data_IF_625773702157
#
_entry.id   IF_625773702157
#
_cell.length_a   1.000
_cell.length_b   1.000
_cell.length_c   1.000
_cell.angle_alpha   90.00
_cell.angle_beta   90.00
_cell.angle_gamma   90.00
#
_symmetry.space_group_name_H-M   'P 1'
#
loop_
_entity.id
_entity.type
_entity.pdbx_description
1 polymer ?
#
# COMPACT_ATOMS: atom_id res chain seq x y z
N UNK A 1 8.94 -38.11 -0.64
CA UNK A 1 9.45 -37.75 0.43
C UNK A 1 11.01 -37.60 -0.51
N UNK A 2 11.94 -36.65 -0.63
CA UNK A 2 13.40 -36.42 -1.13
C UNK A 2 14.50 -37.18 0.29
N UNK A 3 13.98 -36.68 1.08
CA UNK A 3 15.04 -37.02 2.59
C UNK A 3 14.29 -37.05 4.00
N UNK A 4 14.70 -37.51 4.82
CA UNK A 4 14.84 -37.47 5.66
C UNK A 4 15.61 -38.15 7.10
N UNK A 5 15.41 -36.83 8.56
CA UNK A 5 16.51 -37.25 9.79
C UNK A 5 15.67 -36.63 10.56
N UNK A 6 16.58 -37.62 11.46
CA UNK A 6 15.66 -37.42 13.19
C UNK A 6 16.36 -36.17 13.56
N UNK A 7 15.96 -35.67 14.58
CA UNK A 7 17.07 -34.96 15.47
C UNK A 7 17.16 -35.58 16.33
N UNK A 8 18.69 -35.15 16.47
CA UNK A 8 19.41 -35.94 17.82
C UNK A 8 19.05 -35.34 18.83
N UNK A 9 19.01 -36.59 19.79
CA UNK A 9 18.21 -36.80 21.27
C UNK A 9 17.11 -36.55 21.34
N UNK A 10 16.04 -36.37 20.58
CA UNK A 10 14.43 -36.50 20.28
C UNK A 10 13.74 -37.28 19.61
N UNK A 11 12.63 -38.03 19.59
CA UNK A 11 12.30 -38.64 19.01
C UNK A 11 11.21 -38.15 17.86
N UNK A 12 11.64 -36.35 17.46
CA UNK A 12 11.00 -35.95 16.24
C UNK A 12 11.74 -35.84 14.78
N UNK A 13 10.67 -36.44 14.26
CA UNK A 13 11.68 -36.72 12.32
C UNK A 13 11.34 -35.36 11.35
N UNK A 14 12.26 -34.80 10.96
CA UNK A 14 12.10 -34.18 9.63
C UNK A 14 11.96 -34.72 8.48
N UNK A 15 11.08 -34.15 7.40
CA UNK A 15 11.02 -34.68 6.28
C UNK A 15 11.19 -33.37 4.99
N UNK A 16 11.69 -33.57 4.25
CA UNK A 16 11.29 -32.55 3.21
C UNK A 16 11.04 -33.78 1.83
N UNK A 17 10.40 -32.88 1.03
CA UNK A 17 9.55 -33.23 0.04
C UNK A 17 9.40 -32.61 -0.98
N UNK A 18 8.92 -33.21 -2.33
CA UNK A 18 8.74 -32.10 -3.90
C UNK A 18 7.76 -31.51 -3.63
N UNK A 19 6.88 -31.73 -2.65
CA UNK A 19 5.36 -30.86 -1.90
C UNK A 19 6.26 -29.42 -1.60
N UNK A 20 7.46 -29.20 -1.49
CA UNK A 20 8.42 -27.74 -1.43
C UNK A 20 8.04 -27.48 0.11
N UNK A 21 7.76 -28.09 1.08
CA UNK A 21 7.18 -27.98 1.85
C UNK A 21 8.17 -28.68 3.09
N UNK A 22 8.70 -28.96 4.31
CA UNK A 22 9.35 -29.02 5.41
C UNK A 22 8.47 -29.56 6.44
N UNK A 23 8.18 -31.33 6.90
CA UNK A 23 6.89 -31.41 7.71
C UNK A 23 7.90 -31.78 9.01
N UNK A 24 7.76 -31.64 9.92
CA UNK A 24 8.22 -32.41 11.05
C UNK A 24 7.21 -33.33 11.65
N UNK A 25 7.94 -34.54 12.06
CA UNK A 25 6.79 -35.25 12.66
C UNK A 25 6.98 -35.63 14.53
N UNK A 26 6.51 -36.03 15.18
CA UNK A 26 6.44 -36.37 16.31
C UNK A 26 6.44 -38.34 16.20
N UNK A 27 7.77 -38.77 16.35
CA UNK A 27 7.23 -40.41 16.19
C UNK A 27 6.62 -41.34 17.44
N UNK A 28 6.38 -40.33 18.38
CA UNK A 28 5.87 -41.06 19.79
C UNK A 28 4.19 -41.16 19.69
N UNK A 29 3.47 -40.23 19.28
CA UNK A 29 2.11 -40.16 18.40
C UNK A 29 1.84 -40.11 17.24
N UNK A 30 3.11 -40.48 16.31
CA UNK A 30 2.58 -40.25 14.96
C UNK A 30 2.06 -39.28 14.32
N UNK A 31 1.87 -38.01 14.90
CA UNK A 31 1.67 -36.56 14.30
C UNK A 31 2.55 -35.60 14.00
N UNK A 32 1.68 -34.84 12.74
CA UNK A 32 2.46 -33.88 11.95
C UNK A 32 2.34 -32.64 13.17
N UNK A 33 3.78 -32.42 13.49
CA UNK A 33 3.36 -31.39 14.45
C UNK A 33 3.25 -29.95 13.44
N UNK A 34 4.15 -29.92 12.09
CA UNK A 34 4.46 -28.87 11.74
C UNK A 34 4.76 -28.51 10.32
N UNK A 35 4.11 -27.44 9.74
CA UNK A 35 4.61 -27.70 8.18
C UNK A 35 4.71 -26.46 7.66
N UNK A 36 6.66 -26.36 6.94
CA UNK A 36 7.40 -24.96 7.01
C UNK A 36 7.29 -25.49 6.01
N UNK A 37 6.69 -24.34 5.38
CA UNK A 37 6.28 -23.64 3.70
C UNK A 37 7.27 -22.09 3.82
N UNK A 38 8.18 -22.28 2.83
CA UNK A 38 8.51 -21.45 2.21
C UNK A 38 9.82 -21.51 0.93
N UNK A 39 9.78 -22.70 0.42
CA UNK A 39 10.81 -22.74 -0.67
C UNK A 39 9.47 -22.94 -1.75
N UNK A 40 10.43 -22.06 -2.87
CA UNK A 40 9.27 -22.10 -4.10
C UNK A 40 9.23 -23.27 -5.03
N UNK A 41 10.39 -24.31 -4.81
CA UNK A 41 10.74 -25.23 -5.33
C UNK A 41 11.12 -26.70 -4.39
N UNK A 42 11.13 -27.39 -5.20
CA UNK A 42 11.49 -28.64 -4.07
C UNK A 42 13.01 -29.23 -3.39
N UNK A 43 12.47 -29.71 -2.43
CA UNK A 43 13.37 -29.37 -1.51
C UNK A 43 14.44 -30.68 -1.53
N UNK A 44 15.70 -30.71 -2.45
CA UNK A 44 16.57 -31.76 -2.58
C UNK A 44 17.81 -32.28 -1.46
N UNK A 45 18.02 -31.37 -0.75
CA UNK A 45 18.72 -31.99 0.83
C UNK A 45 18.13 -30.67 1.78
N UNK A 46 18.35 -32.01 3.22
CA UNK A 46 17.84 -31.41 4.50
C UNK A 46 19.49 -31.73 5.48
N UNK A 47 19.62 -30.87 5.99
CA UNK A 47 20.53 -31.55 7.38
C UNK A 47 20.12 -30.74 8.66
N UNK A 48 20.86 -30.99 9.86
CA UNK A 48 20.52 -31.03 10.90
C UNK A 48 21.85 -30.31 11.66
N UNK A 49 21.62 -29.47 12.43
CA UNK A 49 23.01 -29.48 13.69
C UNK A 49 23.02 -30.69 14.06
N UNK A 50 24.16 -30.63 14.96
CA UNK A 50 24.33 -31.89 16.52
C UNK A 50 23.81 -31.61 16.82
N UNK A 51 23.99 -29.93 17.85
CA UNK A 51 22.57 -29.47 18.53
C UNK A 51 21.09 -29.35 18.42
N UNK A 52 20.79 -29.75 17.21
CA UNK A 52 19.24 -29.66 17.14
C UNK A 52 18.89 -28.10 17.02
N UNK A 53 19.64 -27.28 17.09
CA UNK A 53 19.54 -25.72 17.62
C UNK A 53 18.82 -25.03 16.10
N UNK A 54 19.31 -25.55 14.75
CA UNK A 54 18.69 -25.01 13.78
C UNK A 54 18.97 -26.66 12.38
N UNK A 55 18.45 -26.26 12.10
CA UNK A 55 18.14 -27.19 10.40
C UNK A 55 18.26 -26.14 9.09
N UNK A 56 18.93 -26.74 8.26
CA UNK A 56 18.97 -26.70 6.70
C UNK A 56 18.46 -27.27 5.65
N UNK A 57 17.95 -26.41 4.54
CA UNK A 57 17.15 -27.02 3.84
C UNK A 57 17.96 -26.22 2.29
N UNK A 58 18.19 -27.30 1.41
CA UNK A 58 18.61 -27.14 0.33
C UNK A 58 17.33 -27.37 -0.97
N UNK A 59 17.13 -26.11 -1.57
CA UNK A 59 15.75 -26.38 -2.85
C UNK A 59 16.43 -26.26 -4.37
N UNK A 60 15.79 -26.71 -5.01
CA UNK A 60 16.18 -26.72 -6.58
C UNK A 60 15.88 -25.11 -6.93
N UNK A 61 15.37 -24.20 -5.51
CA UNK A 61 15.14 -22.75 -6.63
C UNK A 61 16.21 -21.90 -6.46
N UNK A 62 17.96 -22.78 -5.64
CA UNK A 62 19.00 -22.26 -5.80
C UNK A 62 18.59 -21.44 -4.27
N UNK A 63 18.11 -21.64 -3.18
CA UNK A 63 18.20 -20.98 -2.56
C UNK A 63 18.93 -21.86 -1.08
N UNK A 64 19.36 -21.29 -0.14
CA UNK A 64 19.38 -22.46 1.00
C UNK A 64 18.60 -21.31 2.12
N UNK A 65 17.92 -22.44 2.93
CA UNK A 65 17.19 -21.76 3.78
C UNK A 65 17.20 -22.36 5.26
N UNK A 66 17.58 -21.47 6.34
CA UNK A 66 17.86 -21.59 7.46
C UNK A 66 16.82 -21.72 8.50
N UNK A 67 16.13 -22.57 9.28
CA UNK A 67 15.22 -22.87 10.11
C UNK A 67 15.87 -23.29 11.88
N UNK A 68 15.50 -21.76 12.33
CA UNK A 68 15.44 -22.13 13.86
C UNK A 68 14.71 -22.52 14.85
N UNK A 69 14.45 -23.20 15.82
CA UNK A 69 13.41 -23.49 16.85
C UNK A 69 13.57 -22.12 17.64
N UNK A 70 12.22 -21.52 17.49
CA UNK A 70 11.25 -20.46 18.10
C UNK A 70 11.55 -20.62 19.54
N UNK A 71 11.40 -19.60 20.64
CA UNK A 71 10.90 -20.09 21.92
C UNK A 71 9.49 -20.16 22.24
N UNK A 72 8.82 -20.16 21.31
CA UNK A 72 7.43 -20.27 21.30
C UNK A 72 6.90 -21.49 21.34
N UNK A 73 6.12 -22.26 21.93
CA UNK A 73 5.51 -23.76 22.39
C UNK A 73 4.35 -23.83 21.28
N UNK A 74 4.98 -24.14 20.19
CA UNK A 74 3.36 -24.49 19.05
C UNK A 74 2.85 -25.50 19.92
N UNK A 75 1.15 -24.90 20.03
CA UNK A 75 0.23 -26.11 20.60
C UNK A 75 -0.37 -26.70 19.34
N UNK A 76 -0.40 -28.24 19.70
CA UNK A 76 -0.78 -28.69 18.08
C UNK A 76 -2.24 -28.41 17.50
N UNK A 77 -3.37 -28.13 18.68
CA UNK A 77 -4.52 -27.89 18.95
C UNK A 77 -4.74 -26.17 17.73
N UNK A 78 -3.41 -25.40 17.69
CA UNK A 78 -4.21 -23.93 16.26
C UNK A 78 -3.51 -23.64 15.86
N UNK A 79 -2.27 -25.22 15.72
CA UNK A 79 -2.02 -25.78 14.15
C UNK A 79 -2.82 -26.03 13.48
N UNK A 80 -3.70 -26.85 13.87
CA UNK A 80 -5.00 -28.20 13.22
C UNK A 80 -5.94 -26.84 13.11
N UNK A 81 -6.43 -25.67 13.97
CA UNK A 81 -7.33 -24.68 13.85
C UNK A 81 -7.15 -23.79 12.48
N UNK A 82 -6.05 -23.69 12.47
CA UNK A 82 -5.72 -22.43 11.52
C UNK A 82 -5.60 -23.75 9.86
N UNK A 83 -5.10 -25.03 9.79
CA UNK A 83 -5.60 -25.55 9.07
C UNK A 83 -6.81 -25.56 8.15
N UNK A 84 -7.62 -26.30 9.21
CA UNK A 84 -9.31 -25.94 8.84
C UNK A 84 -9.50 -24.86 8.45
N UNK A 85 -9.12 -23.48 8.95
CA UNK A 85 -9.41 -22.21 8.70
C UNK A 85 -8.79 -22.10 6.92
N UNK A 86 -7.83 -22.55 6.79
CA UNK A 86 -6.96 -22.34 5.56
C UNK A 86 -8.11 -23.15 4.41
N UNK A 87 -8.53 -24.07 4.69
CA UNK A 87 -9.50 -25.30 3.81
C UNK A 87 -10.29 -24.48 3.55
N UNK A 88 -10.87 -24.28 5.03
CA UNK A 88 -12.50 -23.28 4.99
C UNK A 88 -12.59 -22.28 3.57
N UNK A 89 -11.70 -21.29 3.73
CA UNK A 89 -11.21 -20.32 2.68
C UNK A 89 -11.39 -20.96 1.43
N UNK A 90 -10.34 -21.98 1.25
CA UNK A 90 -10.09 -22.08 -0.02
C UNK A 90 -11.26 -22.89 -0.49
N UNK A 91 -12.34 -23.59 0.12
CA UNK A 91 -13.72 -24.22 0.08
C UNK A 91 -14.69 -22.75 -0.06
N UNK A 92 -14.69 -21.49 0.17
CA UNK A 92 -15.62 -20.33 0.04
C UNK A 92 -14.78 -19.71 -1.61
N UNK A 93 -13.69 -19.70 -1.85
CA UNK A 93 -13.00 -19.45 -2.70
C UNK A 93 -13.60 -20.07 -3.99
N UNK A 94 -13.83 -21.48 -3.47
CA UNK A 94 -14.02 -22.68 -5.12
C UNK A 94 -15.30 -22.21 -5.33
N UNK A 95 -16.21 -21.93 -4.28
CA UNK A 95 -17.67 -21.86 -4.01
C UNK A 95 -17.66 -20.33 -5.27
N UNK A 96 -17.34 -19.36 -4.83
CA UNK A 96 -17.43 -18.24 -5.19
C UNK A 96 -17.17 -18.17 -6.95
N UNK A 97 -16.13 -18.83 -7.55
CA UNK A 97 -15.82 -19.12 -8.73
C UNK A 97 -16.90 -19.83 -9.74
N UNK A 98 -17.50 -21.13 -8.46
CA UNK A 98 -18.54 -21.50 -9.31
C UNK A 98 -20.09 -20.79 -9.75
N UNK A 99 -20.18 -20.13 -8.24
CA UNK A 99 -21.52 -19.12 -8.71
C UNK A 99 -20.82 -18.16 -9.34
N UNK A 100 -19.85 -17.87 -10.14
CA UNK A 100 -19.62 -16.54 -10.64
C UNK A 100 -19.88 -17.02 -12.42
N UNK A 101 -19.43 -18.09 -12.50
CA UNK A 101 -20.00 -18.82 -13.83
C UNK A 101 -21.17 -19.16 -14.30
N UNK A 102 -22.12 -19.02 -13.51
CA UNK A 102 -23.67 -18.90 -14.16
C UNK A 102 -24.60 -17.66 -13.60
N UNK A 103 -24.25 -16.37 -13.86
CA UNK A 103 -24.78 -15.21 -13.67
C UNK A 103 -23.48 -14.35 -14.26
N UNK A 104 -24.49 -14.09 -15.46
CA UNK A 104 -23.54 -13.55 -16.83
C UNK A 104 -24.71 -12.10 -16.82
N UNK A 105 -24.71 -11.46 -15.63
CA UNK A 105 -25.38 -10.02 -16.10
C UNK A 105 -25.06 -9.69 -14.46
N UNK A 106 -25.21 -8.76 -14.91
CA UNK A 106 -24.29 -7.17 -13.99
C UNK A 106 -23.00 -7.69 -12.83
N UNK A 107 -21.88 -6.73 -13.61
CA UNK A 107 -20.66 -6.83 -13.20
C UNK A 107 -20.57 -5.69 -12.35
N UNK A 108 -21.54 -6.33 -11.53
CA UNK A 108 -21.08 -5.54 -9.71
C UNK A 108 -19.91 -6.05 -9.58
N UNK A 109 -18.95 -4.92 -9.45
CA UNK A 109 -17.64 -5.01 -9.02
C UNK A 109 -17.37 -5.66 -7.36
N UNK A 110 -17.73 -6.84 -7.12
CA UNK A 110 -17.88 -7.70 -6.19
C UNK A 110 -16.26 -7.75 -5.73
N UNK A 111 -15.73 -7.05 -4.80
CA UNK A 111 -14.50 -6.91 -4.48
C UNK A 111 -14.02 -7.97 -4.39
N UNK A 112 -13.17 -8.58 -5.42
CA UNK A 112 -12.43 -9.87 -5.41
C UNK A 112 -11.12 -9.55 -4.24
N UNK A 113 -11.35 -10.54 -2.98
CA UNK A 113 -10.46 -10.08 -1.78
C UNK A 113 -10.55 -8.91 -1.24
N UNK A 114 -11.34 -8.62 0.09
CA UNK A 114 -11.51 -7.79 0.93
C UNK A 114 -9.93 -8.25 2.00
N UNK A 115 -9.29 -7.46 2.34
CA UNK A 115 -8.14 -7.95 3.01
C UNK A 115 -8.31 -7.53 4.20
N UNK A 116 -8.33 -8.14 5.43
CA UNK A 116 -8.90 -8.14 6.55
C UNK A 116 -8.35 -6.32 7.21
N UNK A 117 -7.16 -6.01 6.83
CA UNK A 117 -6.84 -4.30 7.00
C UNK A 117 -7.67 -3.41 6.50
N UNK A 118 -7.84 -3.74 5.26
CA UNK A 118 -9.26 -3.22 4.25
C UNK A 118 -10.73 -2.57 5.28
N UNK A 119 -10.78 -4.22 5.99
CA UNK A 119 -12.20 -4.23 6.19
C UNK A 119 -11.51 -3.48 7.67
N UNK A 120 -11.08 -3.50 8.32
CA UNK A 120 -10.88 -2.81 9.80
C UNK A 120 -10.58 -1.16 9.57
N UNK A 121 -10.05 -0.99 8.63
CA UNK A 121 -9.80 0.55 7.78
C UNK A 121 -11.21 1.24 7.38
N UNK A 122 -12.06 0.38 6.83
CA UNK A 122 -13.56 1.26 6.76
C UNK A 122 -14.40 1.44 7.89
N UNK A 123 -14.39 0.21 8.99
CA UNK A 123 -15.23 0.50 10.22
C UNK A 123 -14.39 1.56 10.55
N UNK A 124 -13.57 1.68 10.73
CA UNK A 124 -12.47 2.86 11.30
C UNK A 124 -13.31 4.41 10.79
N UNK A 125 -13.30 4.15 9.02
CA UNK A 125 -13.77 5.27 8.73
C UNK A 125 -14.54 5.78 9.13
N UNK A 126 -16.47 4.53 8.93
CA UNK A 126 -17.39 5.07 9.11
C UNK A 126 -17.66 5.45 10.72
N UNK A 127 -16.96 4.83 11.87
CA UNK A 127 -17.07 4.89 13.22
C UNK A 127 -16.82 6.53 12.52
N UNK A 128 -15.58 7.07 12.47
CA UNK A 128 -15.22 8.38 12.07
C UNK A 128 -16.19 9.64 11.63
N UNK A 129 -16.85 8.99 10.30
CA UNK A 129 -17.72 9.74 10.08
C UNK A 129 -19.05 9.88 10.56
N UNK A 130 -19.23 9.06 11.88
CA UNK A 130 -20.87 8.92 12.63
C UNK A 130 -20.25 10.04 13.82
N UNK A 131 -18.83 10.01 14.22
CA UNK A 131 -18.83 11.11 15.20
C UNK A 131 -18.16 12.04 14.66
N UNK A 132 -18.20 12.53 13.59
CA UNK A 132 -18.05 13.74 13.16
C UNK A 132 -19.52 14.26 12.27
N UNK A 133 -20.51 13.23 11.87
CA UNK A 133 -21.69 13.84 12.01
C UNK A 133 -22.47 14.33 12.63
N UNK A 134 -22.05 13.36 14.41
CA UNK A 134 -22.97 13.66 15.32
C UNK A 134 -22.77 15.13 15.64
N UNK A 135 -21.38 15.55 15.65
CA UNK A 135 -20.33 16.96 16.23
C UNK A 135 -21.09 18.17 15.13
N UNK A 136 -21.60 17.37 14.06
CA UNK A 136 -22.47 18.56 13.31
C UNK A 136 -23.96 18.96 13.61
N UNK A 137 -24.36 17.60 14.35
CA UNK A 137 -25.44 18.17 13.93
C UNK A 137 -26.03 18.85 15.75
N UNK A 138 -25.08 18.58 16.84
CA UNK A 138 -24.52 19.08 18.44
C UNK A 138 -23.98 20.98 18.29
N UNK A 139 -23.47 20.94 16.72
CA UNK A 139 -22.80 22.24 16.80
C UNK A 139 -23.85 23.03 15.91
N UNK A 140 -24.72 23.88 16.34
CA UNK A 140 -25.51 25.10 15.84
C UNK A 140 -24.73 26.52 15.73
N UNK A 141 -23.98 26.15 14.72
CA UNK A 141 -22.94 27.64 14.60
C UNK A 141 -21.33 27.16 14.89
N UNK A 142 -20.72 27.97 13.80
CA UNK A 142 -19.66 27.87 14.17
C UNK A 142 -19.13 28.46 15.47
N UNK A 143 -18.32 28.12 16.43
CA UNK A 143 -18.24 27.78 17.60
C UNK A 143 -16.43 27.62 17.28
N UNK A 144 -15.10 28.23 17.39
CA UNK A 144 -14.27 27.95 16.92
C UNK A 144 -13.45 28.17 18.45
N UNK A 145 -13.46 26.92 18.86
CA UNK A 145 -12.37 26.45 19.96
C UNK A 145 -13.25 25.02 20.66
N UNK A 146 -12.89 23.96 20.16
CA UNK A 146 -13.19 22.64 20.51
C UNK A 146 -12.45 21.74 19.80
N UNK A 147 -10.99 21.24 19.85
CA UNK A 147 -10.16 20.25 19.19
C UNK A 147 -10.71 19.63 17.90
N UNK A 148 -9.58 19.87 17.22
CA UNK A 148 -9.78 19.93 15.68
C UNK A 148 -10.93 19.25 14.81
N UNK A 149 -11.26 20.31 14.40
CA UNK A 149 -12.83 20.37 12.81
C UNK A 149 -12.75 18.94 12.70
N UNK A 150 -13.95 18.68 12.73
CA UNK A 150 -14.99 17.22 11.94
C UNK A 150 -14.28 17.12 10.41
N UNK A 151 -13.78 17.80 9.84
CA UNK A 151 -13.44 17.68 8.33
C UNK A 151 -12.07 17.75 8.56
N UNK A 152 -11.51 17.72 9.68
CA UNK A 152 -9.69 17.93 9.59
C UNK A 152 -9.12 16.31 10.25
N UNK A 153 -10.46 15.89 11.31
CA UNK A 153 -10.10 14.80 11.65
C UNK A 153 -10.05 13.25 10.28
N UNK A 154 -11.75 13.52 9.66
CA UNK A 154 -12.02 13.00 8.41
C UNK A 154 -11.20 12.91 7.39
N UNK A 155 -10.26 14.37 6.60
CA UNK A 155 -9.07 14.07 6.07
C UNK A 155 -7.72 13.24 6.83
N UNK A 156 -7.56 13.82 8.02
CA UNK A 156 -6.65 12.91 8.65
C UNK A 156 -6.46 11.57 8.50
N UNK A 157 -7.94 10.73 8.60
CA UNK A 157 -7.97 9.64 8.12
C UNK A 157 -8.05 9.27 6.69
N UNK A 158 -8.31 9.95 5.31
CA UNK A 158 -8.28 9.45 4.88
C UNK A 158 -6.85 9.89 4.05
N UNK A 159 -5.70 10.52 4.88
CA UNK A 159 -5.03 10.81 4.39
C UNK A 159 -3.99 9.54 5.12
N UNK A 160 -3.93 9.03 5.99
CA UNK A 160 -3.35 7.65 6.33
C UNK A 160 -3.49 6.07 5.63
N UNK A 161 -4.75 6.44 4.89
CA UNK A 161 -4.95 5.18 3.66
C UNK A 161 -3.62 5.10 2.57
N UNK A 162 -3.40 4.17 2.50
CA UNK A 162 -2.49 3.66 1.17
C UNK A 162 -3.36 3.83 0.03
N UNK A 163 -2.25 3.90 -1.03
CA UNK A 163 -2.84 3.89 -2.18
C UNK A 163 -3.46 2.72 -2.81
N UNK A 164 -3.04 1.28 -2.57
CA UNK A 164 -3.58 0.17 -2.11
C UNK A 164 -4.78 -0.21 -1.96
N UNK A 165 -4.91 0.63 -1.16
CA UNK A 165 -6.38 0.34 0.42
C UNK A 165 -7.43 1.18 0.04
N UNK A 166 -6.56 2.42 -0.69
CA UNK A 166 -8.43 3.48 -0.65
C UNK A 166 -9.12 2.57 -2.00
N UNK A 167 -9.01 2.36 -2.45
CA UNK A 167 -10.06 1.86 -3.59
C UNK A 167 -10.99 0.99 -3.15
N UNK A 168 -10.31 -0.30 -2.05
CA UNK A 168 -11.08 -0.91 -1.28
C UNK A 168 -11.88 -0.88 -0.54
N UNK A 169 -11.71 0.40 0.64
CA UNK A 169 -12.06 0.85 1.47
C UNK A 169 -13.54 1.63 1.30
N UNK A 170 -12.91 2.77 0.12
CA UNK A 170 -14.43 3.45 -0.47
C UNK A 170 -15.16 2.51 -1.36
N UNK A 171 -15.05 1.24 -1.80
CA UNK A 171 -16.04 0.32 -2.33
C UNK A 171 -16.77 -0.21 -1.40
N UNK A 172 -15.97 -0.57 -0.28
CA UNK A 172 -16.51 -1.13 0.53
C UNK A 172 -17.85 -0.13 1.78
N UNK A 173 -17.95 0.50 1.27
CA UNK A 173 -18.52 1.68 2.29
C UNK A 173 -20.02 2.09 1.60
N UNK A 174 -21.09 2.32 2.55
CA UNK A 174 -22.23 2.40 2.20
C UNK A 174 -22.90 3.72 1.70
N UNK A 175 -23.65 3.50 0.91
CA UNK A 175 -24.22 5.06 0.02
C UNK A 175 -24.45 6.47 1.42
N UNK A 176 -24.83 5.55 2.27
CA UNK A 176 -25.00 6.68 3.37
C UNK A 176 -24.05 7.27 3.86
N UNK A 177 -23.37 6.48 4.03
CA UNK A 177 -21.61 7.55 4.19
C UNK A 177 -21.12 7.60 3.21
N UNK A 178 -21.05 7.56 2.13
CA UNK A 178 -20.20 7.95 1.09
C UNK A 178 -20.96 9.14 0.92
N UNK A 179 -22.18 9.39 0.93
CA UNK A 179 -22.91 11.05 0.52
C UNK A 179 -22.19 12.33 1.71
N UNK A 180 -22.30 11.32 3.01
CA UNK A 180 -21.60 11.95 4.32
C UNK A 180 -20.63 12.45 4.31
N UNK A 181 -19.44 11.42 3.54
CA UNK A 181 -18.01 11.84 3.43
C UNK A 181 -18.18 13.01 1.96
N UNK A 182 -18.71 13.03 1.57
CA UNK A 182 -19.39 13.78 0.65
C UNK A 182 -19.44 15.33 0.78
N UNK A 183 -20.05 15.62 1.50
CA UNK A 183 -20.56 16.57 2.53
C UNK A 183 -19.48 17.23 3.38
N UNK A 184 -18.91 16.30 3.84
CA UNK A 184 -17.42 17.32 4.52
C UNK A 184 -16.23 17.36 3.35
N UNK A 185 -15.90 16.64 2.55
CA UNK A 185 -15.29 17.03 1.39
C UNK A 185 -15.95 17.96 0.81
N UNK A 186 -16.79 18.85 0.41
CA UNK A 186 -17.61 20.01 0.53
C UNK A 186 -16.99 21.18 1.13
N UNK A 187 -17.33 20.96 2.67
CA UNK A 187 -17.43 21.92 3.53
C UNK A 187 -15.71 22.34 3.67
N UNK A 188 -14.87 20.89 3.71
CA UNK A 188 -13.21 21.44 3.32
C UNK A 188 -13.13 22.01 2.45
N UNK A 189 -13.26 21.45 1.16
CA UNK A 189 -13.15 22.57 -0.23
C UNK A 189 -13.69 24.40 0.50
N UNK A 190 -14.74 24.36 0.84
CA UNK A 190 -15.36 25.60 1.18
C UNK A 190 -14.19 26.42 2.23
N UNK A 191 -14.02 25.54 3.37
CA UNK A 191 -12.92 26.06 4.48
C UNK A 191 -11.81 26.28 3.66
N UNK A 192 -11.38 25.91 2.79
CA UNK A 192 -9.90 26.33 2.45
C UNK A 192 -9.95 27.27 1.36
N UNK A 193 -11.03 27.58 0.82
CA UNK A 193 -11.48 28.55 -0.25
C UNK A 193 -11.73 29.85 0.18
N UNK A 194 -11.93 29.79 1.38
CA UNK A 194 -12.36 30.94 2.45
C UNK A 194 -10.92 31.77 3.23
N UNK A 195 -10.02 30.39 2.94
CA UNK A 195 -8.87 31.38 3.47
C UNK A 195 -8.22 32.02 2.44
N UNK A 196 -7.97 33.37 3.06
CA UNK A 196 -7.79 34.42 2.22
C UNK A 196 -5.95 34.16 2.29
N UNK A 197 -5.28 33.92 0.93
CA UNK A 197 -4.48 34.26 0.26
C UNK A 197 -3.44 35.16 0.87
N UNK A 198 -2.52 34.68 2.04
CA UNK A 198 -1.31 35.79 2.33
C UNK A 198 -1.27 37.17 1.84
N UNK A 199 -2.33 37.82 2.71
CA UNK A 199 -1.91 39.55 3.27
C UNK A 199 -1.63 38.99 4.35
N UNK A 200 -0.36 39.59 4.78
CA UNK A 200 0.84 39.73 5.99
C UNK A 200 -0.42 41.18 6.24
N UNK A 201 -0.72 41.40 7.45
CA UNK A 201 -0.48 42.08 8.49
C UNK A 201 -1.17 41.20 9.87
N UNK A 202 0.30 41.72 10.55
CA UNK A 202 0.56 40.77 12.03
C UNK A 202 -0.36 41.38 12.93
N UNK A 203 -1.17 40.85 13.49
CA UNK A 203 -1.42 40.60 14.84
C UNK A 203 -2.30 39.20 15.20
N UNK A 204 -1.83 38.57 16.18
CA UNK A 204 -2.74 37.72 17.08
C UNK A 204 -2.99 36.59 16.82
N UNK A 205 -2.62 35.88 17.23
CA UNK A 205 -3.17 33.85 17.83
C UNK A 205 -3.46 33.35 17.25
N UNK A 206 -4.16 32.94 15.57
CA UNK A 206 -4.25 32.06 15.33
C UNK A 206 -3.59 31.12 14.34
N UNK A 207 -2.53 31.20 14.37
CA UNK A 207 -1.18 30.88 13.68
C UNK A 207 -1.02 29.53 13.57
N UNK A 208 -1.59 28.86 14.62
CA UNK A 208 -1.67 27.45 14.71
C UNK A 208 -3.03 26.74 14.08
N UNK A 209 -4.05 27.47 13.69
CA UNK A 209 -5.17 26.93 13.02
C UNK A 209 -4.43 27.07 11.62
N UNK A 210 -4.49 28.04 11.52
CA UNK A 210 -3.85 28.03 9.62
C UNK A 210 -2.34 27.70 9.14
N UNK A 211 -1.39 27.01 10.22
CA UNK A 211 -0.01 26.10 9.42
C UNK A 211 -1.28 24.57 10.00
N UNK A 212 -2.12 24.23 10.61
CA UNK A 212 -2.36 22.82 10.29
C UNK A 212 -3.36 23.34 9.01
N UNK A 213 -4.13 23.78 9.33
CA UNK A 213 -4.84 23.94 7.40
C UNK A 213 -3.89 24.23 6.07
N UNK A 214 -2.71 24.52 6.12
CA UNK A 214 -2.04 24.91 5.30
C UNK A 214 -1.18 23.67 4.93
N UNK A 215 -0.76 23.09 6.01
CA UNK A 215 -0.36 21.44 5.86
C UNK A 215 -1.68 20.45 5.59
N UNK A 216 -2.34 20.68 5.22
CA UNK A 216 -3.25 20.21 4.41
C UNK A 216 -3.57 20.16 2.78
N UNK A 217 -2.65 21.54 2.46
CA UNK A 217 -2.64 21.74 1.16
C UNK A 217 -1.41 20.44 0.63
N UNK A 218 -0.57 19.83 1.20
CA UNK A 218 -0.11 18.36 0.94
C UNK A 218 -0.95 17.66 0.70
N UNK A 219 -2.32 17.60 1.20
CA UNK A 219 -3.10 16.41 1.24
C UNK A 219 -4.50 16.84 0.52
N UNK A 220 -4.34 17.47 -0.48
CA UNK A 220 -5.57 18.05 -1.51
C UNK A 220 -5.44 16.62 -2.47
N UNK A 221 -4.38 16.06 -2.53
CA UNK A 221 -4.84 15.04 -3.84
C UNK A 221 -5.59 14.05 -3.18
N UNK A 222 -5.82 13.33 -2.11
CA UNK A 222 -6.18 12.20 -1.21
C UNK A 222 -7.79 12.74 -1.28
N UNK A 223 -8.11 13.67 -0.46
CA UNK A 223 -9.74 13.79 -0.62
C UNK A 223 -10.25 14.37 -2.61
N UNK A 224 -9.25 14.54 -2.95
CA UNK A 224 -9.70 14.34 -4.75
C UNK A 224 -10.26 13.47 -5.05
N UNK A 225 -9.06 12.83 -4.89
CA UNK A 225 -8.66 11.02 -4.84
C UNK A 225 -10.09 10.10 -4.96
N UNK A 226 -10.64 10.57 -3.39
CA UNK A 226 -11.58 10.29 -2.83
C UNK A 226 -12.75 10.37 -3.37
N UNK A 227 -12.91 12.26 -3.93
CA UNK A 227 -14.48 12.54 -4.25
C UNK A 227 -14.41 11.58 -5.61
N UNK A 228 -13.49 11.78 -6.52
CA UNK A 228 -13.63 11.15 -7.71
C UNK A 228 -13.84 9.73 -8.15
N UNK A 229 -13.23 8.81 -7.04
CA UNK A 229 -13.31 7.24 -6.36
C UNK A 229 -14.75 7.40 -6.12
N UNK A 230 -15.85 8.03 -4.92
CA UNK A 230 -17.06 8.20 -5.06
C UNK A 230 -17.81 8.30 -6.09
N UNK A 231 -17.74 9.31 -6.58
CA UNK A 231 -18.19 9.86 -7.55
C UNK A 231 -18.50 8.26 -8.92
N UNK A 232 -17.61 7.90 -9.17
CA UNK A 232 -16.92 6.82 -10.30
C UNK A 232 -17.83 6.11 -9.86
N UNK A 233 -17.63 5.09 -8.59
CA UNK A 233 -18.43 3.66 -7.86
C UNK A 233 -20.12 4.30 -7.62
N UNK A 234 -20.43 5.43 -6.82
CA UNK A 234 -21.87 5.27 -6.80
C UNK A 234 -22.62 6.34 -7.79
N UNK A 235 -22.32 6.02 -8.95
CA UNK A 235 -22.43 7.15 -10.30
C UNK A 235 -23.82 6.93 -10.56
N UNK A 236 -24.59 5.32 -10.37
CA UNK A 236 -26.12 5.18 -10.41
C UNK A 236 -26.48 5.47 -9.55
N UNK A 237 -26.38 5.84 -8.38
CA UNK A 237 -27.18 6.10 -7.12
C UNK A 237 -26.86 7.55 -6.80
N UNK A 238 -25.93 8.28 -7.31
CA UNK A 238 -25.61 9.85 -7.45
C UNK A 238 -26.72 10.00 -8.37
N UNK A 239 -26.66 9.82 -9.69
CA UNK A 239 -27.56 10.32 -10.55
C UNK A 239 -29.54 10.00 -10.22
N UNK A 240 -29.69 9.20 -9.39
CA UNK A 240 -30.40 8.86 -9.46
C UNK A 240 -30.88 9.75 -7.83
N UNK A 241 -30.31 10.42 -7.21
CA UNK A 241 -30.63 11.15 -6.27
C UNK A 241 -30.76 12.45 -6.56
N UNK A 242 -31.86 13.44 -6.86
CA UNK A 242 -31.86 14.46 -7.24
C UNK A 242 -31.26 15.55 -6.25
N UNK A 243 -31.26 15.25 -4.70
CA UNK A 243 -31.17 16.24 -3.96
C UNK A 243 -29.39 16.33 -4.06
N UNK A 244 -28.42 15.71 -4.93
CA UNK A 244 -26.90 15.24 -4.68
C UNK A 244 -26.68 16.46 -5.46
N UNK A 245 -27.67 16.45 -7.06
CA UNK A 245 -26.99 17.36 -7.84
C UNK A 245 -26.24 19.03 -7.57
N UNK A 246 -26.87 19.55 -6.22
CA UNK A 246 -26.75 21.08 -5.92
C UNK A 246 -25.25 20.55 -4.86
N UNK A 247 -24.96 19.69 -4.73
CA UNK A 247 -23.50 18.80 -4.11
C UNK A 247 -22.43 18.90 -5.02
N UNK A 248 -22.89 17.98 -6.07
CA UNK A 248 -21.61 17.76 -6.86
C UNK A 248 -21.40 18.78 -7.88
N UNK A 249 -22.37 20.31 -8.27
CA UNK A 249 -21.95 21.03 -8.72
C UNK A 249 -21.17 21.44 -8.11
N UNK A 250 -21.20 21.81 -6.95
CA UNK A 250 -20.52 22.78 -5.61
C UNK A 250 -18.88 22.40 -5.71
N UNK A 251 -19.01 20.94 -5.18
CA UNK A 251 -17.79 20.25 -5.72
C UNK A 251 -16.96 20.27 -6.77
N UNK A 252 -17.96 20.37 -8.16
CA UNK A 252 -17.31 20.64 -9.35
C UNK A 252 -16.57 22.18 -9.55
N UNK A 253 -17.32 23.17 -9.09
CA UNK A 253 -16.57 24.62 -8.99
C UNK A 253 -15.23 24.60 -8.07
N UNK A 254 -15.59 24.15 -7.07
CA UNK A 254 -14.47 24.05 -6.15
C UNK A 254 -13.42 23.37 -6.11
N UNK A 255 -13.56 22.35 -7.16
CA UNK A 255 -12.32 21.71 -7.10
C UNK A 255 -11.37 22.05 -8.33
N UNK A 256 -12.19 22.79 -9.47
CA UNK A 256 -11.48 22.97 -10.77
C UNK A 256 -10.90 24.49 -10.01
N UNK A 257 -11.54 25.17 -9.16
CA UNK A 257 -10.77 26.58 -9.25
C UNK A 257 -9.55 26.16 -7.99
N UNK A 258 -9.78 24.99 -7.44
CA UNK A 258 -8.29 24.89 -6.60
C UNK A 258 -7.43 24.20 -7.29
N UNK A 259 -7.68 23.13 -8.26
CA UNK A 259 -6.91 22.19 -8.96
C UNK A 259 -6.19 23.71 -10.06
N UNK A 260 -7.16 24.55 -10.60
CA UNK A 260 -6.71 26.12 -11.36
C UNK A 260 -5.24 26.51 -10.66
N UNK A 261 -5.88 26.61 -9.43
CA UNK A 261 -4.66 27.54 -8.54
C UNK A 261 -3.76 27.15 -8.26
N UNK A 262 -3.37 25.91 -7.77
CA UNK A 262 -2.25 24.77 -7.52
C UNK A 262 -1.30 24.37 -9.08
N UNK A 263 -2.67 24.78 -10.03
CA UNK A 263 -1.43 24.45 -11.65
C UNK A 263 -0.73 25.72 -11.84
N UNK A 264 -1.26 26.87 -11.88
CA UNK A 264 -1.06 28.19 -11.83
C UNK A 264 0.11 28.75 -10.47
N UNK A 265 0.14 27.92 -9.80
CA UNK A 265 1.45 27.92 -9.08
C UNK A 265 2.37 27.33 -9.59
N UNK A 266 1.99 26.10 -10.07
CA UNK A 266 3.07 24.99 -10.14
C UNK A 266 3.70 25.64 -11.24
N UNK A 267 2.67 25.84 -12.71
CA UNK A 267 3.45 26.98 -13.81
C UNK A 267 4.08 27.83 -13.40
N UNK A 268 4.05 28.82 -12.45
CA UNK A 268 4.78 30.10 -12.07
C UNK A 268 6.35 29.66 -11.19
N UNK A 269 6.59 28.56 -10.56
CA UNK A 269 7.80 28.28 -10.10
C UNK A 269 8.56 27.48 -11.09
N UNK A 270 7.68 26.30 -12.35
CA UNK A 270 8.66 25.80 -13.47
C UNK A 270 9.13 26.68 -14.15
N UNK A 271 8.48 28.11 -14.75
CA UNK A 271 8.53 29.14 -15.50
C UNK A 271 9.92 29.85 -14.52
N UNK A 272 9.91 30.23 -13.30
CA UNK A 272 11.11 30.51 -12.52
C UNK A 272 12.29 29.87 -12.54
N UNK A 273 11.85 28.66 -12.45
CA UNK A 273 12.88 27.78 -12.36
C UNK A 273 13.74 27.41 -13.95
N UNK A 274 12.95 27.61 -15.13
CA UNK A 274 13.41 27.65 -16.35
C UNK A 274 14.26 29.07 -16.66
N UNK A 275 14.06 30.04 -15.92
CA UNK A 275 14.17 31.47 -16.08
C UNK A 275 15.85 30.88 -15.35
N UNK A 276 15.65 30.79 -13.67
CA UNK A 276 16.67 30.58 -13.37
C UNK A 276 18.48 29.99 -13.89
N UNK A 277 17.51 28.93 -14.51
CA UNK A 277 18.09 27.80 -15.43
C UNK A 277 18.93 28.48 -16.60
N UNK A 278 18.22 29.11 -17.02
CA UNK A 278 18.81 30.08 -18.79
C UNK A 278 19.64 30.93 -18.09
N UNK A 279 19.31 31.48 -17.00
CA UNK A 279 20.53 32.87 -16.16
C UNK A 279 21.63 31.99 -15.97
N UNK A 280 21.83 30.91 -14.99
CA UNK A 280 22.76 29.95 -14.75
C UNK A 280 23.69 29.57 -16.03
N UNK A 281 23.01 29.18 -17.13
CA UNK A 281 23.67 28.57 -18.06
C UNK A 281 24.30 30.22 -18.47
N UNK A 282 23.85 31.38 -18.89
CA UNK A 282 24.11 32.61 -19.38
C UNK A 282 26.02 32.78 -18.20
N UNK A 283 25.42 32.74 -17.25
CA UNK A 283 26.29 33.02 -16.17
C UNK A 283 28.05 31.71 -16.31
N UNK A 284 27.04 30.92 -16.38
CA UNK A 284 28.22 29.80 -16.57
C UNK A 284 28.59 29.56 -18.13
N UNK A 285 28.35 30.12 -18.94
CA UNK A 285 29.01 30.82 -20.25
C UNK A 285 29.76 31.67 -19.90
N UNK A 286 30.07 32.63 -18.78
CA UNK A 286 31.14 33.33 -18.78
C UNK A 286 32.28 32.60 -18.07
N UNK A 287 32.55 31.60 -17.44
CA UNK A 287 33.37 30.99 -16.80
C UNK A 287 33.83 30.03 -17.72
N UNK A 288 33.04 29.40 -18.49
CA UNK A 288 33.48 28.30 -19.75
C UNK A 288 34.73 28.51 -20.07
N UNK A 289 35.45 30.18 -20.02
CA UNK A 289 36.50 30.96 -20.88
C UNK A 289 37.75 30.49 -20.05
N UNK A 290 37.40 30.26 -18.63
CA UNK A 290 38.58 30.04 -17.85
C UNK A 290 38.79 28.62 -16.94
N UNK A 291 38.07 28.09 -17.28
CA UNK A 291 38.48 26.33 -16.91
C UNK A 291 38.16 25.65 -18.11
N UNK A 292 39.03 25.34 -18.65
CA UNK A 292 39.29 24.23 -19.79
C UNK A 292 39.33 23.27 -18.91
N UNK A 293 38.89 22.09 -18.97
CA UNK A 293 39.48 21.07 -18.43
C UNK A 293 40.11 20.29 -19.25
N UNK A 294 41.50 20.07 -18.84
CA UNK A 294 42.41 19.25 -19.70
C UNK A 294 41.54 17.77 -20.09
N UNK A 295 41.74 17.70 -21.32
CA UNK A 295 41.06 15.88 -21.31
C UNK A 295 42.34 15.34 -21.01
N UNK A 296 41.55 14.73 -19.44
CA UNK A 296 41.94 13.18 -19.20
C UNK A 296 41.42 12.74 -20.26
N UNK A 297 42.45 11.73 -21.32
CA UNK A 297 42.47 10.66 -22.00
C UNK A 297 41.78 9.24 -21.11
N UNK A 298 40.46 8.48 -21.64
CA UNK A 298 39.64 7.37 -21.03
C UNK A 298 40.76 6.41 -20.61
N UNK A 299 41.73 5.73 -19.67
CA UNK A 299 42.28 4.97 -19.70
C UNK A 299 41.84 3.39 -20.22
N UNK A 300 41.84 2.82 -20.92
CA UNK A 300 41.12 1.91 -21.54
C UNK A 300 40.30 0.98 -20.37
N UNK A 301 38.82 0.60 -20.01
CA UNK A 301 38.65 -0.81 -19.55
C UNK A 301 39.96 -1.78 -19.85
N UNK A 302 40.62 -2.52 -19.07
CA UNK A 302 41.11 -3.85 -19.56
C UNK A 302 40.10 -4.12 -18.64
N UNK A 303 38.76 -5.20 -18.30
CA UNK A 303 38.15 -6.07 -17.61
C UNK A 303 37.00 -6.72 -18.37
N UNK A 304 36.56 -6.79 -19.81
CA UNK A 304 35.37 -7.76 -19.92
C UNK A 304 35.63 -8.64 -21.55
N UNK A 305 37.09 -8.95 -21.18
CA UNK A 305 37.33 -9.90 -22.15
C UNK A 305 37.63 -11.13 -22.17
N UNK A 306 37.81 -11.42 -20.87
CA UNK A 306 38.07 -13.13 -20.41
C UNK A 306 37.29 -14.02 -20.32
N UNK A 307 35.78 -13.58 -20.23
CA UNK A 307 34.62 -14.96 -19.84
C UNK A 307 34.11 -15.26 -21.37
N UNK A 308 34.19 -14.18 -22.45
CA UNK A 308 33.89 -14.85 -23.85
C UNK A 308 34.54 -16.03 -24.49
N UNK A 309 35.37 -16.43 -24.02
CA UNK A 309 36.75 -16.59 -25.19
C UNK A 309 37.12 -18.64 -24.24
N UNK A 310 36.42 -18.53 -23.67
CA UNK A 310 36.52 -20.28 -22.46
C UNK A 310 35.33 -21.01 -23.23
N UNK A 311 34.41 -20.57 -23.98
CA UNK A 311 33.06 -21.22 -24.50
C UNK A 311 33.08 -21.45 -25.96
N UNK A 312 34.00 -21.13 -26.19
CA UNK A 312 34.64 -22.28 -27.79
C UNK A 312 35.14 -23.13 -27.87
N UNK A 313 35.56 -23.50 -26.71
CA UNK A 313 37.54 -24.64 -26.78
C UNK A 313 36.59 -26.29 -25.77
N UNK A 314 35.32 -25.72 -24.86
CA UNK A 314 35.23 -26.67 -24.42
C UNK A 314 34.36 -28.10 -25.49
N UNK A 315 33.38 -27.33 -26.70
CA UNK A 315 32.83 -27.98 -27.41
C UNK A 315 33.68 -28.93 -28.09
N UNK A 316 34.78 -29.13 -27.97
CA UNK A 316 35.79 -30.09 -29.22
C UNK A 316 36.72 -31.03 -28.02
N UNK A 317 36.07 -31.38 -26.97
CA UNK A 317 36.98 -32.39 -26.42
C UNK A 317 35.32 -33.54 -26.04
N UNK A 318 34.31 -34.12 -26.67
CA UNK A 318 33.57 -35.19 -26.30
C UNK A 318 32.95 -35.25 -27.64
N UNK A 319 34.00 -35.65 -28.83
CA UNK A 319 33.58 -36.54 -30.32
C UNK A 319 34.70 -38.01 -29.54
#
# INVERSE_FOLDING_TARGET
VMQVKFLPGTHYLASAGRDRELKLWDCDSYELITVLGGHAAEILALTLSQDAAFMVTASSDRQIRFWKRGQEQLFLSEERAKELEDKFEQEVERDDLQQAAGQREAVVLRPSRRTVESVRSTERLMEVLDEASADAEAGGGLSAHGGQHACARVISCISTLTASNIYEVLLALPFSHALRLLNFICRFFEAVSALPGAQADGKDGDGDAQVKVLSAAATLETPCQAALIIAYVHHSELAATPSTRPLILRLQKYMRDLLQAEKDRIGLSMAGFAHLHRVFRRNSGGLAAVVAPKKVKPSAEKTVKRSARADKESKKRKR
#
